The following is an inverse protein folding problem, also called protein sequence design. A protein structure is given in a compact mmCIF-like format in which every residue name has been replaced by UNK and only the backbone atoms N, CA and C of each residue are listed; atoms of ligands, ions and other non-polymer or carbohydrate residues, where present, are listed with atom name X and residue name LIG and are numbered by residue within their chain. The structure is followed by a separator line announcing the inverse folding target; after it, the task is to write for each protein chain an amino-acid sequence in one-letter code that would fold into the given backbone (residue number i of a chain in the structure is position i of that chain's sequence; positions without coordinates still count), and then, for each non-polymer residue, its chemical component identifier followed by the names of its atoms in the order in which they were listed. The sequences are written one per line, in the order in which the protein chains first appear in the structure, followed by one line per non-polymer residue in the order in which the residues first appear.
data_IF_501172636813
#
_entry.id   IF_501172636813
#
_cell.length_a   1.000
_cell.length_b   1.000
_cell.length_c   1.000
_cell.angle_alpha   90.00
_cell.angle_beta   90.00
_cell.angle_gamma   90.00
#
_symmetry.space_group_name_H-M   'P 1'
#
loop_
_entity.id
_entity.type
_entity.pdbx_description
1 polymer ?
#
# COMPACT_ATOMS: atom_id res chain seq x y z
N UNK A 1 21.58 -19.60 -15.49
CA UNK A 1 20.24 -18.62 -15.12
C UNK A 1 19.73 -18.93 -13.91
N UNK A 2 18.92 -18.15 -13.31
CA UNK A 2 19.07 -17.75 -11.80
C UNK A 2 17.73 -18.95 -12.17
N UNK A 3 17.60 -20.03 -10.85
CA UNK A 3 15.79 -20.56 -11.04
C UNK A 3 15.59 -19.83 -9.83
N UNK A 4 15.22 -18.79 -10.05
CA UNK A 4 14.35 -17.96 -8.95
C UNK A 4 12.97 -18.07 -8.56
N UNK A 5 12.61 -18.85 -7.63
CA UNK A 5 10.82 -19.49 -7.65
C UNK A 5 9.99 -18.72 -6.71
N UNK A 6 11.12 -18.45 -5.64
CA UNK A 6 10.18 -17.33 -4.60
C UNK A 6 11.06 -16.07 -4.63
N UNK A 7 9.92 -15.04 -4.56
CA UNK A 7 10.41 -13.63 -4.58
C UNK A 7 9.41 -12.91 -3.58
N UNK A 8 9.99 -11.90 -2.04
CA UNK A 8 9.36 -11.00 -1.84
C UNK A 8 9.76 -9.38 -2.44
N UNK A 9 8.84 -9.42 -2.72
CA UNK A 9 8.95 -7.59 -3.28
C UNK A 9 8.90 -6.33 -2.50
N UNK A 10 9.10 -5.34 -1.93
CA UNK A 10 8.93 -4.19 -1.65
C UNK A 10 9.61 -2.78 -2.37
N UNK A 11 8.54 -2.34 -3.04
CA UNK A 11 8.63 -1.35 -4.18
C UNK A 11 8.25 0.23 -2.90
N UNK A 12 8.75 1.12 -3.23
CA UNK A 12 8.68 2.82 -2.89
C UNK A 12 8.75 3.35 -3.86
N UNK A 13 7.62 3.75 -4.81
CA UNK A 13 8.00 4.74 -5.88
C UNK A 13 7.16 5.90 -6.26
N UNK A 14 7.97 6.77 -6.40
CA UNK A 14 7.36 8.20 -6.82
C UNK A 14 6.63 8.04 -8.60
N UNK A 15 5.81 7.77 -8.84
CA UNK A 15 5.31 7.33 -10.29
C UNK A 15 4.44 9.13 -10.55
N UNK A 16 4.35 8.96 -12.61
CA UNK A 16 4.17 10.87 -12.90
C UNK A 16 2.58 10.64 -13.25
N UNK A 17 2.51 9.05 -14.02
CA UNK A 17 1.31 9.19 -14.91
C UNK A 17 0.11 7.95 -13.82
N UNK A 18 0.92 6.85 -13.56
CA UNK A 18 -0.09 6.16 -12.85
C UNK A 18 0.62 5.07 -11.90
N UNK A 19 -0.38 4.64 -11.62
CA UNK A 19 0.06 3.72 -9.90
C UNK A 19 0.73 2.24 -10.52
N UNK A 20 1.80 2.30 -9.95
CA UNK A 20 2.24 0.34 -9.75
C UNK A 20 0.73 -0.68 -9.71
N UNK A 21 0.50 -1.09 -10.83
CA UNK A 21 -0.51 -1.92 -10.45
C UNK A 21 0.18 -3.32 -11.26
N UNK A 22 -1.10 -4.12 -11.35
CA UNK A 22 -0.99 -5.11 -11.53
C UNK A 22 -0.91 -5.79 -13.18
N UNK A 23 -1.01 -4.88 -14.04
CA UNK A 23 -0.44 -4.78 -15.36
C UNK A 23 0.98 -4.65 -15.61
N UNK A 24 1.24 -3.12 -14.62
CA UNK A 24 2.43 -3.07 -14.81
C UNK A 24 3.71 -4.26 -14.12
N UNK A 25 3.42 -5.27 -12.83
CA UNK A 25 3.63 -5.95 -12.36
C UNK A 25 3.77 -7.28 -13.06
N UNK A 26 2.75 -7.50 -13.72
CA UNK A 26 2.86 -8.55 -15.01
C UNK A 26 3.96 -8.25 -16.13
N UNK A 27 3.48 -7.07 -16.62
CA UNK A 27 4.31 -6.87 -18.24
C UNK A 27 6.10 -7.04 -17.85
N UNK A 28 6.16 -6.43 -16.29
CA UNK A 28 7.77 -6.28 -16.02
C UNK A 28 8.61 -7.33 -15.19
N UNK A 29 7.80 -8.17 -14.20
CA UNK A 29 8.37 -9.19 -13.36
C UNK A 29 7.70 -10.55 -14.02
N UNK A 30 6.47 -10.96 -14.12
CA UNK A 30 5.53 -11.98 -14.27
C UNK A 30 6.24 -12.38 -15.83
N UNK A 31 6.73 -12.00 -16.73
CA UNK A 31 6.42 -12.57 -17.74
C UNK A 31 7.84 -12.66 -17.75
N UNK A 32 9.21 -12.37 -17.24
CA UNK A 32 10.50 -12.81 -17.04
C UNK A 32 10.86 -13.64 -15.69
N UNK A 33 9.93 -14.25 -15.20
CA UNK A 33 10.08 -14.45 -13.95
C UNK A 33 9.39 -16.02 -13.91
N UNK A 34 8.89 -16.46 -15.04
CA UNK A 34 7.86 -17.93 -15.26
C UNK A 34 8.01 -19.32 -14.24
N UNK A 35 9.42 -19.06 -14.00
CA UNK A 35 9.69 -20.21 -12.85
C UNK A 35 9.00 -19.53 -10.97
N UNK A 36 8.64 -18.77 -11.28
CA UNK A 36 8.44 -18.08 -9.93
C UNK A 36 6.95 -18.19 -9.87
N UNK A 37 6.62 -19.10 -8.52
CA UNK A 37 5.61 -19.96 -7.98
C UNK A 37 5.19 -19.09 -6.63
N UNK A 38 6.10 -18.20 -6.19
CA UNK A 38 5.56 -17.85 -4.95
C UNK A 38 6.11 -16.39 -5.29
N UNK A 39 5.11 -15.28 -5.22
CA UNK A 39 5.33 -13.72 -5.36
C UNK A 39 4.49 -13.18 -4.28
N UNK A 40 5.18 -12.52 -3.31
CA UNK A 40 4.54 -11.83 -2.50
C UNK A 40 4.78 -10.22 -2.62
N UNK A 41 4.48 -9.13 -2.25
CA UNK A 41 4.85 -7.86 -2.72
C UNK A 41 4.01 -6.89 -1.80
N UNK A 42 4.59 -5.60 -1.33
CA UNK A 42 4.55 -4.51 -0.94
C UNK A 42 4.78 -3.33 -1.50
N UNK A 43 3.66 -2.84 -1.84
CA UNK A 43 4.00 -1.61 -3.41
C UNK A 43 3.64 -0.04 -2.84
N UNK A 44 4.23 0.37 -2.15
CA UNK A 44 4.07 2.12 -2.08
C UNK A 44 4.05 3.40 -2.93
N UNK A 45 3.14 3.14 -4.08
CA UNK A 45 3.29 4.17 -4.90
C UNK A 45 2.72 5.06 -5.39
N UNK A 46 3.09 6.48 -5.47
CA UNK A 46 2.70 7.96 -5.20
C UNK A 46 2.77 8.76 -6.68
N UNK A 47 1.31 9.56 -6.99
CA UNK A 47 1.47 10.28 -8.15
C UNK A 47 1.48 12.17 -7.87
N UNK A 48 1.90 12.61 -8.35
CA UNK A 48 1.59 14.08 -7.87
C UNK A 48 0.55 14.97 -8.68
N UNK A 49 -0.33 15.14 -8.00
CA UNK A 49 -1.84 16.14 -8.81
C UNK A 49 -1.63 16.65 -10.29
N UNK A 50 -0.28 17.33 -9.70
CA UNK A 50 0.36 18.39 -11.09
C UNK A 50 -0.15 17.73 -12.59
N UNK A 51 -0.10 16.26 -12.36
CA UNK A 51 0.04 15.63 -13.61
C UNK A 51 -1.02 14.79 -13.57
N UNK A 52 -2.60 14.99 -12.70
CA UNK A 52 -3.37 13.93 -13.08
C UNK A 52 -4.54 14.81 -13.57
N UNK A 53 -5.86 14.35 -14.41
CA UNK A 53 -6.79 14.62 -14.26
C UNK A 53 -8.24 13.78 -14.21
N UNK A 54 -7.33 12.72 -13.54
CA UNK A 54 -8.55 11.43 -13.39
C UNK A 54 -7.93 10.33 -11.63
N UNK A 55 -8.30 10.13 -10.95
CA UNK A 55 -7.85 9.46 -10.25
C UNK A 55 -8.74 8.29 -10.02
N UNK A 56 -7.44 7.50 -9.44
CA UNK A 56 -8.40 5.98 -9.53
C UNK A 56 -8.87 5.61 -8.30
N UNK A 57 -9.83 4.70 -8.60
CA UNK A 57 -10.81 4.11 -7.22
C UNK A 57 -9.90 2.85 -6.64
N UNK A 58 -9.94 2.50 -5.63
CA UNK A 58 -9.49 1.16 -5.30
C UNK A 58 -9.64 -0.26 -5.82
N UNK A 59 -11.03 -0.07 -6.15
CA UNK A 59 -11.52 -1.19 -6.78
C UNK A 59 -11.18 -1.68 -8.01
N UNK A 60 -10.83 -0.44 -9.17
CA UNK A 60 -10.63 -0.20 -10.33
C UNK A 60 -8.56 -0.72 -10.47
N UNK A 61 -7.62 -0.24 -9.42
CA UNK A 61 -6.79 -0.84 -9.14
C UNK A 61 -6.61 -2.61 -9.20
N UNK A 62 -7.74 -3.23 -8.35
CA UNK A 62 -7.57 -4.45 -7.43
C UNK A 62 -7.86 -5.64 -8.88
N UNK A 63 -8.73 -4.70 -9.56
CA UNK A 63 -9.27 -5.60 -10.64
C UNK A 63 -7.88 -6.19 -11.71
N UNK A 64 -6.82 -4.97 -11.58
CA UNK A 64 -5.92 -5.29 -12.55
C UNK A 64 -4.78 -6.64 -12.14
N UNK A 65 -5.43 -7.34 -10.92
CA UNK A 65 -4.74 -8.22 -10.31
C UNK A 65 -5.00 -9.50 -10.43
N UNK A 66 -6.07 -9.76 -11.28
CA UNK A 66 -7.40 -10.89 -11.18
C UNK A 66 -6.41 -12.33 -12.06
N UNK A 67 -4.54 -12.01 -12.29
CA UNK A 67 -3.96 -13.17 -12.86
C UNK A 67 -3.34 -13.86 -12.13
N UNK A 68 -3.10 -12.76 -10.73
CA UNK A 68 -2.07 -12.97 -10.00
C UNK A 68 -2.73 -14.10 -9.10
N UNK A 69 -1.76 -15.66 -8.80
CA UNK A 69 -2.16 -16.78 -8.06
C UNK A 69 -2.31 -16.36 -6.23
N UNK A 70 -1.89 -15.66 -5.93
CA UNK A 70 -2.26 -14.97 -4.37
C UNK A 70 -3.47 -14.10 -4.91
N UNK A 71 -4.61 -14.86 -4.28
CA UNK A 71 -5.81 -14.66 -4.26
C UNK A 71 -6.48 -13.20 -3.03
N UNK A 72 -5.73 -12.92 -2.38
CA UNK A 72 -5.61 -11.84 -1.29
C UNK A 72 -4.73 -10.58 -1.86
N UNK A 73 -5.34 -9.84 -2.50
CA UNK A 73 -4.12 -8.76 -3.01
C UNK A 73 -5.06 -7.25 -2.20
N UNK A 74 -4.56 -6.35 -1.51
CA UNK A 74 -6.15 -5.48 -1.12
C UNK A 74 -4.66 -3.95 -1.56
N UNK A 75 -5.47 -3.11 -1.77
CA UNK A 75 -5.32 -1.96 -2.01
C UNK A 75 -5.77 -0.86 -1.00
N UNK A 76 -5.17 0.11 -1.19
CA UNK A 76 -5.32 1.10 -0.26
C UNK A 76 -5.17 2.50 -0.58
N UNK A 77 -5.52 3.07 -1.49
CA UNK A 77 -5.56 4.94 -2.63
C UNK A 77 -5.88 5.64 -1.24
N UNK A 78 -5.10 6.70 -0.74
CA UNK A 78 -5.44 8.07 0.24
C UNK A 78 -4.90 9.25 -1.06
N UNK A 79 -5.95 9.78 -1.29
CA UNK A 79 -6.12 11.58 -1.79
C UNK A 79 -5.59 12.08 -1.21
N UNK A 80 -4.75 12.88 -1.14
CA UNK A 80 -3.69 14.09 -0.37
C UNK A 80 -3.75 15.02 -0.96
N UNK A 81 -3.35 16.33 -0.26
CA UNK A 81 -3.91 17.43 -0.69
C UNK A 81 -2.68 17.87 -1.88
N UNK A 82 -1.83 17.39 -2.06
CA UNK A 82 -0.56 17.28 -3.32
C UNK A 82 -0.27 16.30 -4.47
N UNK A 83 -0.86 14.99 -3.68
CA UNK A 83 -0.41 13.77 -4.77
C UNK A 83 -1.66 12.81 -3.85
N UNK A 84 -1.40 11.63 -4.96
CA UNK A 84 -2.30 10.67 -4.26
C UNK A 84 -1.32 9.76 -3.93
N UNK A 85 -1.66 8.35 -2.95
CA UNK A 85 -0.87 7.01 -2.68
C UNK A 85 -1.78 5.87 -3.04
N UNK A 86 -1.16 5.25 -3.54
CA UNK A 86 -1.53 3.89 -3.77
C UNK A 86 -0.77 2.64 -2.80
N UNK A 87 -0.80 2.34 -1.92
CA UNK A 87 -0.45 1.13 -0.96
C UNK A 87 -1.54 -0.50 -1.52
N UNK A 88 -0.21 -1.33 -2.10
CA UNK A 88 -1.00 -2.60 -2.59
C UNK A 88 0.29 -3.86 -1.86
N UNK A 89 -0.72 -4.33 -1.37
CA UNK A 89 0.48 -5.56 -0.78
C UNK A 89 -0.27 -7.17 -1.23
N UNK A 90 0.61 -8.14 -1.28
CA UNK A 90 -0.33 -9.68 -1.19
C UNK A 90 -0.49 -9.78 0.65
N UNK A 91 -1.57 -10.75 0.87
CA UNK A 91 -2.00 -11.26 1.87
C UNK A 91 -1.12 -12.81 1.87
N UNK A 92 -0.67 -13.20 3.50
CA UNK A 92 -0.56 -12.37 4.41
C UNK A 92 0.36 -11.30 4.09
N UNK A 93 0.46 -10.48 5.21
CA UNK A 93 1.24 -9.09 5.51
C UNK A 93 2.53 -9.50 5.67
N UNK A 94 3.96 -9.38 5.12
CA UNK A 94 5.32 -10.14 5.79
C UNK A 94 6.23 -9.14 6.44
N UNK A 95 6.03 -7.96 6.10
CA UNK A 95 7.16 -6.81 6.25
C UNK A 95 6.99 -6.62 7.97
N UNK A 96 8.23 -5.95 8.43
CA UNK A 96 7.90 -5.45 10.06
C UNK A 96 7.86 -3.89 9.66
N UNK A 97 7.43 -3.19 8.76
CA UNK A 97 6.97 -1.90 8.88
C UNK A 97 5.98 -1.48 8.06
N UNK A 98 4.97 -1.01 8.40
CA UNK A 98 3.86 -0.54 8.08
C UNK A 98 3.55 1.04 7.89
N UNK A 99 4.02 1.79 6.69
CA UNK A 99 4.28 3.03 6.72
C UNK A 99 3.02 3.71 5.63
N UNK A 100 3.13 5.18 6.49
CA UNK A 100 2.07 6.23 5.43
C UNK A 100 0.46 5.69 6.08
N UNK A 101 0.08 5.30 7.16
CA UNK A 101 -1.49 4.61 7.20
C UNK A 101 -1.77 6.02 7.49
N UNK A 102 -3.40 6.59 6.66
CA UNK A 102 -4.05 7.33 7.38
C UNK A 102 -5.57 6.79 7.40
N UNK A 103 -6.42 7.97 7.82
CA UNK A 103 -7.91 7.51 8.18
C UNK A 103 -8.58 6.30 7.15
N UNK A 104 -7.97 6.20 5.90
CA UNK A 104 -8.64 5.49 5.10
C UNK A 104 -8.23 4.17 4.97
N UNK A 105 -7.03 3.46 5.83
CA UNK A 105 -6.73 1.98 6.34
C UNK A 105 -8.38 1.14 6.79
N UNK A 106 -7.98 0.38 5.53
CA UNK A 106 -9.18 -0.61 5.76
C UNK A 106 -9.46 -2.00 6.81
N UNK A 107 -8.66 -1.38 7.62
CA UNK A 107 -8.34 -2.74 8.75
C UNK A 107 -7.51 -3.85 8.00
N UNK A 108 -7.31 -5.08 9.12
CA UNK A 108 -6.87 -6.35 8.95
C UNK A 108 -5.94 -6.93 10.23
N UNK A 109 -5.39 -8.05 9.84
CA UNK A 109 -4.54 -8.78 11.06
C UNK A 109 -2.99 -8.44 10.47
N UNK A 110 -2.46 -7.69 11.07
CA UNK A 110 -0.74 -7.81 10.41
C UNK A 110 -0.26 -8.55 11.48
N UNK A 111 0.31 -9.55 11.97
CA UNK A 111 1.18 -10.23 12.56
C UNK A 111 2.48 -9.60 12.57
N UNK A 112 2.81 -9.80 11.43
CA UNK A 112 4.26 -9.20 11.21
C UNK A 112 4.71 -8.11 11.80
N UNK A 113 3.99 -6.87 11.69
CA UNK A 113 3.92 -5.57 11.66
C UNK A 113 4.56 -5.63 13.39
N UNK A 114 5.60 -4.73 13.55
CA UNK A 114 6.38 -4.60 14.66
C UNK A 114 6.42 -2.52 14.84
N UNK A 115 6.12 -1.94 13.54
CA UNK A 115 6.31 -0.58 13.55
C UNK A 115 5.55 0.08 12.47
N UNK A 116 4.68 0.86 13.33
CA UNK A 116 3.66 1.96 12.04
C UNK A 116 3.69 3.15 12.30
N UNK A 117 3.78 3.40 10.95
CA UNK A 117 4.14 4.97 11.01
C UNK A 117 2.83 5.40 10.41
N UNK A 118 1.75 6.50 10.89
CA UNK A 118 1.24 6.84 11.21
C UNK A 118 1.19 8.38 9.86
N UNK A 119 0.57 8.77 8.89
CA UNK A 119 0.52 10.21 8.36
C UNK A 119 -0.42 10.97 8.51
N UNK A 120 -0.45 12.33 9.26
CA UNK A 120 -1.66 13.10 9.27
C UNK A 120 -1.52 14.19 8.77
N UNK A 121 -2.71 14.37 7.60
CA UNK A 121 -3.29 15.18 6.69
C UNK A 121 -4.30 15.64 7.03
N UNK A 122 -5.06 14.99 8.24
CA UNK A 122 -6.35 15.49 8.61
C UNK A 122 -6.96 14.86 10.13
N UNK A 123 -7.43 15.25 10.84
CA UNK A 123 -7.39 15.08 12.16
C UNK A 123 -7.99 13.51 12.44
N UNK A 124 -7.42 12.70 12.99
CA UNK A 124 -7.45 11.47 13.31
C UNK A 124 -8.58 11.02 13.73
N UNK A 125 -9.36 10.36 13.66
CA UNK A 125 -10.66 9.67 14.45
C UNK A 125 -10.33 8.91 15.34
N UNK A 126 -11.45 8.81 16.30
CA UNK A 126 -11.49 7.99 17.29
C UNK A 126 -11.15 6.64 17.01
N UNK A 127 -12.11 6.51 16.28
CA UNK A 127 -12.33 4.97 15.78
C UNK A 127 -11.01 4.57 15.09
N UNK A 128 -10.02 5.78 14.37
CA UNK A 128 -8.95 4.75 13.74
C UNK A 128 -8.10 4.16 14.39
N UNK A 129 -7.67 4.72 16.08
CA UNK A 129 -6.71 4.52 16.82
C UNK A 129 -7.43 3.04 16.74
N UNK A 130 -8.67 3.04 17.23
CA UNK A 130 -9.11 1.40 17.27
C UNK A 130 -8.86 0.63 16.62
N UNK A 131 -9.36 0.62 15.18
CA UNK A 131 -8.93 0.05 13.84
C UNK A 131 -6.97 -0.39 14.58
N UNK A 132 -6.25 0.49 14.50
CA UNK A 132 -4.96 0.31 14.33
C UNK A 132 -4.20 -0.89 15.37
N UNK A 133 -4.92 -0.32 16.80
CA UNK A 133 -4.98 -1.30 17.70
C UNK A 133 -5.37 -2.79 17.73
N UNK A 134 -6.22 -2.79 17.23
CA UNK A 134 -6.67 -4.23 16.51
C UNK A 134 -5.87 -4.88 15.21
N UNK A 135 -5.16 -4.07 14.50
CA UNK A 135 -5.02 -4.80 13.38
C UNK A 135 -3.30 -5.33 13.32
N UNK A 136 -3.03 -4.17 14.59
CA UNK A 136 -1.03 -4.34 15.17
C UNK A 136 -0.68 -5.07 16.35
N UNK A 137 -1.20 -6.58 16.54
CA UNK A 137 -1.26 -6.87 17.92
C UNK A 137 0.09 -7.29 18.39
N UNK A 138 1.20 -7.15 17.50
CA UNK A 138 2.75 -7.51 18.13
C UNK A 138 3.11 -6.14 17.94
N UNK A 139 2.45 -4.64 17.79
CA UNK A 139 3.41 -3.44 17.75
C UNK A 139 4.19 -3.10 18.57
N UNK A 140 5.51 -2.62 18.33
CA UNK A 140 5.92 -2.01 19.36
C UNK A 140 6.32 -0.51 18.99
N UNK A 141 6.40 0.15 18.16
CA UNK A 141 6.43 1.58 17.99
C UNK A 141 5.35 2.47 17.18
N UNK A 142 4.80 3.06 17.68
CA UNK A 142 3.90 3.79 16.34
C UNK A 142 4.55 5.83 16.29
N UNK A 143 4.56 5.59 15.32
CA UNK A 143 5.67 7.07 15.13
C UNK A 143 4.34 7.59 13.95
N UNK A 144 4.02 9.11 14.49
CA UNK A 144 3.10 9.76 14.08
C UNK A 144 3.90 10.99 13.46
N UNK A 145 3.41 11.45 11.65
CA UNK A 145 4.41 11.97 11.37
C UNK A 145 3.15 12.88 10.45
N UNK A 146 3.15 14.46 10.90
CA UNK A 146 2.54 15.59 10.85
C UNK A 146 3.66 16.75 9.96
N UNK A 147 3.82 16.68 8.97
CA UNK A 147 4.17 17.85 7.43
C UNK A 147 3.39 19.03 7.21
N UNK A 148 2.27 18.52 7.53
CA UNK A 148 1.13 19.73 7.00
C UNK A 148 0.42 20.02 7.33
N UNK A 149 -0.36 21.08 7.85
CA UNK A 149 -1.11 21.88 9.01
C UNK A 149 -2.33 21.20 8.33
N UNK A 150 -2.60 20.78 9.70
CA UNK A 150 -3.81 19.41 9.65
C UNK A 150 -4.80 20.84 8.98
N UNK A 151 -5.83 20.06 8.13
CA UNK A 151 -7.13 20.88 7.64
C UNK A 151 -8.11 20.33 8.58
N UNK A 152 -9.11 21.70 8.58
CA UNK A 152 -10.48 21.65 9.60
C UNK A 152 -11.70 20.69 8.84
N UNK A 153 -11.92 19.17 8.71
CA UNK A 153 -12.72 18.99 7.94
C UNK A 153 -13.71 19.79 7.79
N UNK A 154 -14.19 20.39 6.90
CA UNK A 154 -15.59 21.13 6.76
C UNK A 154 -16.80 20.60 6.38
#
# INVERSE_FOLDING_TARGET
MINLEELDLNITAQCYEKFIDGDILKKDIMIHMAQLYKFTFNISSSINHRYQTIFPLNESIEKTFKYFSNNQITTCIDHLQRYSRCHIYSYPYQWKIYDHITNNFRDGLFTCVTQVLLRDEHPFEHEFFLRISKSFPFMKQLTIMNREVQQIKS
#
